data_IF_646040509615
#
_entry.id   IF_646040509615
#
_cell.length_a   1.000
_cell.length_b   1.000
_cell.length_c   1.000
_cell.angle_alpha   90.00
_cell.angle_beta   90.00
_cell.angle_gamma   90.00
#
_symmetry.space_group_name_H-M   'P 1'
#
loop_
_entity.id
_entity.type
_entity.pdbx_description
1 polymer ?
#
# COMPACT_ATOMS: atom_id res chain seq x y z
N UNK A 1 -15.80 -6.09 -5.95
CA UNK A 1 -15.16 -7.31 -4.97
C UNK A 1 -13.79 -6.54 -4.18
N UNK A 2 -12.92 -5.84 -5.12
CA UNK A 2 -11.86 -4.95 -4.14
C UNK A 2 -12.30 -3.24 -4.01
N UNK A 3 -12.85 -2.62 -4.70
CA UNK A 3 -13.85 -1.70 -4.35
C UNK A 3 -14.59 -1.85 -3.10
N UNK A 4 -15.01 -3.13 -2.93
CA UNK A 4 -15.99 -3.00 -2.12
C UNK A 4 -15.08 -3.49 -0.75
N UNK A 5 -14.02 -4.67 -1.10
CA UNK A 5 -13.33 -4.72 0.17
C UNK A 5 -12.53 -3.64 0.68
N UNK A 6 -12.11 -2.26 -0.13
CA UNK A 6 -11.74 -1.22 0.27
C UNK A 6 -12.63 -0.50 0.84
N UNK A 7 -13.81 -0.36 0.57
CA UNK A 7 -15.00 0.11 1.19
C UNK A 7 -15.21 -0.17 2.70
N UNK A 8 -15.10 -1.45 2.98
CA UNK A 8 -15.49 -2.11 4.36
C UNK A 8 -14.07 -1.95 5.03
N UNK A 9 -12.41 -1.43 4.84
CA UNK A 9 -11.42 -1.57 5.14
C UNK A 9 -12.02 0.27 6.02
N UNK A 10 -12.15 0.57 4.81
CA UNK A 10 -12.50 2.09 5.40
C UNK A 10 -13.06 2.19 6.51
N UNK A 11 -14.44 1.73 6.23
CA UNK A 11 -15.46 1.66 7.02
C UNK A 11 -14.99 1.10 8.74
N UNK A 12 -14.36 0.17 8.78
CA UNK A 12 -13.59 -0.27 9.89
C UNK A 12 -12.94 0.64 10.64
N UNK A 13 -11.81 1.23 10.19
CA UNK A 13 -10.72 1.94 10.54
C UNK A 13 -11.45 3.66 11.10
N UNK A 14 -12.53 3.56 10.51
CA UNK A 14 -13.30 4.80 11.40
C UNK A 14 -14.24 4.50 12.52
N UNK A 15 -14.86 3.10 12.22
CA UNK A 15 -15.18 3.11 14.02
C UNK A 15 -14.59 2.96 14.60
N UNK A 16 -14.82 3.20 16.01
CA UNK A 16 -14.04 3.19 17.39
C UNK A 16 -13.82 1.62 17.28
N UNK A 17 -12.87 1.19 18.00
CA UNK A 17 -12.12 -0.26 17.23
C UNK A 17 -11.15 -0.24 19.20
N UNK A 18 -11.00 -1.36 19.80
CA UNK A 18 -10.18 -1.60 20.67
C UNK A 18 -8.94 -1.79 20.08
N UNK A 19 -8.52 -1.78 19.08
CA UNK A 19 -6.69 -2.17 18.21
C UNK A 19 -6.71 -0.55 18.45
N UNK A 20 -5.68 -0.25 18.57
CA UNK A 20 -4.45 0.56 18.15
C UNK A 20 -4.55 1.54 17.12
N UNK A 21 -4.80 2.42 16.44
CA UNK A 21 -4.72 2.98 14.94
C UNK A 21 -3.42 3.09 14.29
N UNK A 22 -2.37 3.27 15.37
CA UNK A 22 -0.80 2.41 15.09
C UNK A 22 -0.57 1.28 13.97
N UNK A 23 -1.27 0.33 14.57
CA UNK A 23 -1.07 -1.22 14.31
C UNK A 23 -2.26 -0.76 13.04
N UNK A 24 -3.60 -0.52 12.76
CA UNK A 24 -4.20 -0.60 11.37
C UNK A 24 -3.71 -0.32 10.22
N UNK A 25 -3.34 1.03 10.79
CA UNK A 25 -2.25 2.14 9.75
C UNK A 25 -1.22 1.27 8.65
N UNK A 26 -0.41 0.40 9.64
CA UNK A 26 0.44 -0.80 9.61
C UNK A 26 0.34 -1.56 8.43
N UNK A 27 -1.00 -1.99 8.84
CA UNK A 27 -1.89 -3.46 8.07
C UNK A 27 -2.31 -2.63 6.80
N UNK A 28 -2.93 -1.12 7.07
CA UNK A 28 -3.56 -0.50 5.68
C UNK A 28 -2.92 -0.11 4.29
N UNK A 29 -1.27 0.10 5.11
CA UNK A 29 -0.08 0.65 4.37
C UNK A 29 0.46 -0.64 3.33
N UNK A 30 0.41 -1.87 4.42
CA UNK A 30 0.86 -2.66 3.64
C UNK A 30 -0.01 -2.90 2.09
N UNK A 31 -1.38 -3.16 2.49
CA UNK A 31 -2.20 -3.86 1.97
C UNK A 31 -2.48 -2.35 0.83
N UNK A 32 -2.19 -0.99 0.59
CA UNK A 32 -1.77 -0.32 -0.17
C UNK A 32 -0.65 -0.87 -0.89
N UNK A 33 0.55 -1.25 -0.68
CA UNK A 33 1.49 -1.20 -1.26
C UNK A 33 1.27 -3.07 -1.88
N UNK A 34 0.58 -3.96 -1.53
CA UNK A 34 0.48 -4.82 -2.38
C UNK A 34 -0.72 -4.26 -3.88
N UNK A 35 -1.27 -3.61 -3.16
CA UNK A 35 -2.10 -3.10 -4.62
C UNK A 35 -1.27 -2.67 -5.66
N UNK A 36 -0.43 -1.49 -5.18
CA UNK A 36 0.61 -0.95 -6.39
C UNK A 36 1.53 -2.04 -6.78
N UNK A 37 1.87 -2.94 -6.51
CA UNK A 37 2.33 -4.20 -6.71
C UNK A 37 1.78 -4.96 -7.80
N UNK A 38 0.81 -5.01 -7.35
CA UNK A 38 -0.65 -5.81 -8.44
C UNK A 38 -1.37 -5.71 -9.50
N UNK A 39 -1.76 -4.55 -9.17
CA UNK A 39 -2.57 -3.08 -10.24
C UNK A 39 -2.82 -3.70 -12.02
N UNK A 40 -3.05 -4.76 -11.98
CA UNK A 40 -3.33 -4.82 -13.48
C UNK A 40 -2.67 -5.78 -14.04
N UNK A 41 -0.82 -6.01 -13.39
CA UNK A 41 -0.02 -6.92 -13.74
C UNK A 41 1.00 -7.24 -12.66
N UNK A 42 1.95 -8.46 -12.73
CA UNK A 42 2.59 -8.53 -11.63
C UNK A 42 3.73 -7.55 -11.46
N UNK A 43 3.74 -6.58 -10.73
CA UNK A 43 4.95 -5.96 -11.10
C UNK A 43 5.88 -6.25 -9.96
N UNK A 44 5.57 -6.92 -9.06
CA UNK A 44 6.46 -7.73 -7.52
C UNK A 44 7.96 -8.48 -8.36
N UNK A 45 7.55 -9.37 -8.95
CA UNK A 45 8.26 -10.17 -9.67
C UNK A 45 8.52 -10.19 -10.90
N UNK A 46 8.17 -9.30 -11.65
CA UNK A 46 8.69 -8.25 -13.18
C UNK A 46 9.41 -7.41 -12.71
N UNK A 47 11.01 -7.42 -13.26
CA UNK A 47 12.00 -6.49 -13.04
C UNK A 47 11.73 -5.60 -14.09
N UNK A 48 11.02 -5.89 -14.96
CA UNK A 48 10.89 -4.73 -16.57
C UNK A 48 9.84 -3.51 -16.04
N UNK A 49 9.48 -3.83 -15.01
CA UNK A 49 7.93 -2.85 -14.59
C UNK A 49 8.42 -1.27 -13.80
N UNK A 50 7.48 -0.47 -13.70
CA UNK A 50 8.14 0.41 -12.35
C UNK A 50 8.26 0.25 -11.10
N UNK A 51 8.08 -0.46 -10.78
CA UNK A 51 8.57 -1.25 -9.42
C UNK A 51 10.01 -0.95 -8.27
N UNK A 52 11.05 -0.71 -9.87
CA UNK A 52 12.26 -0.10 -9.50
C UNK A 52 12.50 1.16 -9.44
N UNK A 53 11.73 1.58 -10.36
CA UNK A 53 11.41 3.18 -9.71
C UNK A 53 11.05 4.15 -8.55
N UNK A 54 9.59 2.81 -8.18
CA UNK A 54 9.44 3.30 -6.61
C UNK A 54 10.34 2.83 -5.76
N UNK A 55 11.17 2.13 -5.75
CA UNK A 55 12.09 1.57 -4.72
C UNK A 55 13.80 2.69 -4.57
N UNK A 56 13.76 2.81 -5.93
CA UNK A 56 14.74 3.81 -6.06
C UNK A 56 14.69 4.78 -5.62
N UNK A 57 13.33 5.42 -5.85
CA UNK A 57 12.56 7.08 -5.49
C UNK A 57 12.63 6.72 -3.86
N UNK A 58 11.82 6.11 -3.45
CA UNK A 58 11.50 5.77 -1.71
C UNK A 58 13.10 5.99 -0.81
N UNK A 59 13.68 4.80 -1.46
CA UNK A 59 15.07 4.16 -0.55
C UNK A 59 16.40 4.72 -1.15
N UNK A 60 16.59 4.81 -2.30
CA UNK A 60 18.12 5.41 -2.76
C UNK A 60 18.12 6.83 -2.64
N UNK A 61 17.21 7.78 -3.11
CA UNK A 61 17.46 8.39 -3.70
C UNK A 61 16.82 10.09 -2.61
N UNK A 62 17.40 10.71 -2.01
CA UNK A 62 17.25 11.71 -1.35
C UNK A 62 16.02 12.94 -2.28
N UNK A 63 15.41 13.47 -1.01
CA UNK A 63 14.87 14.63 -1.79
C UNK A 63 15.69 15.67 -1.76
N UNK A 64 16.11 16.57 -2.71
CA UNK A 64 16.75 17.50 -2.85
C UNK A 64 15.95 18.70 -2.00
N UNK A 65 16.64 19.17 -1.34
CA UNK A 65 16.00 20.23 -0.48
C UNK A 65 16.33 21.82 -1.01
#
# INVERSE_FOLDING_TARGET
MMDDAWKDINDECLRPTPVPMSLLTRIVNLTCVIEVLYKGEDRYTNSQTDTKDYVTALLVHPIQL
#
